data_IF_068421837793
#
_entry.id   IF_068421837793
#
_cell.length_a   1.000
_cell.length_b   1.000
_cell.length_c   1.000
_cell.angle_alpha   90.00
_cell.angle_beta   90.00
_cell.angle_gamma   90.00
#
_symmetry.space_group_name_H-M   'P 1'
#
loop_
_entity.id
_entity.type
_entity.pdbx_description
1 polymer ?
#
# COMPACT_ATOMS: atom_id res chain seq x y z
N UNK A 1 -14.98 -5.93 25.93
CA UNK A 1 -14.00 -5.45 25.20
C UNK A 1 -14.94 -5.58 23.27
N UNK A 2 -15.09 -4.38 23.77
CA UNK A 2 -15.99 -4.19 22.35
C UNK A 2 -15.19 -3.26 20.88
N UNK A 3 -14.43 -4.43 20.44
CA UNK A 3 -13.70 -4.42 19.16
C UNK A 3 -15.10 -3.23 18.21
N UNK A 4 -14.92 -1.96 18.03
CA UNK A 4 -15.09 -1.35 16.85
C UNK A 4 -14.77 -1.60 15.76
N UNK A 5 -15.35 -2.24 14.62
CA UNK A 5 -14.60 -2.14 13.31
C UNK A 5 -14.39 -0.93 12.90
N UNK A 6 -13.46 -1.00 11.97
CA UNK A 6 -13.26 0.69 11.01
C UNK A 6 -14.49 1.16 10.31
N UNK A 7 -15.37 0.52 9.51
CA UNK A 7 -16.47 1.16 9.49
C UNK A 7 -17.17 1.84 10.39
N UNK A 8 -17.30 1.27 11.40
CA UNK A 8 -17.99 1.78 12.55
C UNK A 8 -17.46 3.08 13.18
N UNK A 9 -16.00 3.01 13.54
CA UNK A 9 -14.98 4.30 13.74
C UNK A 9 -15.30 5.48 12.86
N UNK A 10 -15.07 5.32 11.27
CA UNK A 10 -15.51 6.53 10.31
C UNK A 10 -17.22 6.61 10.72
N UNK A 11 -17.96 5.37 10.64
CA UNK A 11 -19.09 6.14 11.14
C UNK A 11 -19.75 7.28 11.94
N UNK A 12 -18.89 6.94 13.26
CA UNK A 12 -18.59 7.25 14.35
C UNK A 12 -18.10 8.90 14.24
N UNK A 13 -17.47 8.97 13.45
CA UNK A 13 -16.73 10.36 13.22
C UNK A 13 -17.40 11.55 11.92
N UNK A 14 -18.12 10.84 11.34
CA UNK A 14 -18.87 11.47 10.34
C UNK A 14 -20.10 11.74 11.22
N UNK A 15 -20.62 10.98 11.65
CA UNK A 15 -21.94 11.43 12.84
C UNK A 15 -21.21 12.69 13.69
N UNK A 16 -20.37 12.12 14.12
CA UNK A 16 -20.02 13.87 15.24
C UNK A 16 -19.90 14.78 14.29
N UNK A 17 -19.32 14.93 13.41
CA UNK A 17 -19.07 15.93 12.34
C UNK A 17 -20.54 16.51 12.05
N UNK A 18 -21.38 15.58 11.65
CA UNK A 18 -22.53 15.88 10.77
C UNK A 18 -23.56 16.48 11.99
N UNK A 19 -23.65 16.00 13.26
CA UNK A 19 -23.95 16.87 14.51
C UNK A 19 -23.61 18.21 14.68
N UNK A 20 -22.50 18.32 14.35
CA UNK A 20 -21.84 19.80 14.93
C UNK A 20 -21.78 21.05 13.95
N UNK A 21 -22.55 20.38 12.58
CA UNK A 21 -22.34 21.15 11.71
C UNK A 21 -23.71 21.48 11.04
N UNK A 22 -25.28 20.90 11.98
CA UNK A 22 -26.55 20.53 11.49
C UNK A 22 -26.76 19.96 10.29
N UNK A 23 -25.71 18.77 10.02
CA UNK A 23 -25.98 18.32 8.50
C UNK A 23 -26.87 16.85 9.15
N UNK A 24 -27.60 16.74 7.68
CA UNK A 24 -28.50 15.50 7.88
C UNK A 24 -27.85 14.34 7.99
N UNK A 25 -28.16 13.18 8.10
CA UNK A 25 -27.55 11.92 8.02
C UNK A 25 -28.03 11.35 6.85
N UNK A 26 -27.24 11.06 5.62
CA UNK A 26 -27.45 10.54 4.46
C UNK A 26 -28.58 9.13 4.91
N UNK A 27 -28.94 8.16 4.12
CA UNK A 27 -29.46 7.20 3.81
C UNK A 27 -28.77 5.98 3.10
N UNK A 28 -28.62 4.92 3.49
CA UNK A 28 -27.80 3.53 3.04
C UNK A 28 -28.12 3.71 1.77
N UNK A 29 -26.95 2.68 0.96
CA UNK A 29 -26.97 2.48 -0.25
C UNK A 29 -27.35 1.15 -0.12
N UNK A 30 -27.65 0.36 -1.45
CA UNK A 30 -27.77 -0.97 -1.51
C UNK A 30 -26.31 -1.40 -1.73
N UNK A 31 -26.11 -2.59 -0.87
CA UNK A 31 -24.25 -3.34 -1.05
C UNK A 31 -24.46 -3.92 -3.18
N UNK A 32 -23.58 -3.61 -3.55
CA UNK A 32 -23.24 -4.14 -5.27
C UNK A 32 -22.04 -5.09 -5.28
N UNK A 33 -22.23 -6.56 -5.65
CA UNK A 33 -20.60 -6.95 -5.97
C UNK A 33 -20.40 -5.91 -7.01
N UNK A 34 -18.68 -6.19 -6.28
CA UNK A 34 -17.24 -5.61 -7.23
C UNK A 34 -15.92 -5.98 -7.43
N UNK A 35 -15.45 -5.55 -8.08
CA UNK A 35 -14.02 -6.50 -8.43
C UNK A 35 -12.75 -5.87 -7.19
N UNK A 36 -12.18 -6.66 -6.68
CA UNK A 36 -10.94 -6.78 -5.76
C UNK A 36 -9.88 -6.08 -6.33
N UNK A 37 -8.89 -6.00 -5.39
CA UNK A 37 -7.68 -5.78 -6.08
C UNK A 37 -6.72 -6.50 -6.93
N UNK A 38 -5.60 -6.66 -8.08
CA UNK A 38 -4.89 -7.68 -8.69
C UNK A 38 -4.13 -8.01 -7.63
N UNK A 39 -4.31 -9.75 -8.04
CA UNK A 39 -3.27 -10.47 -7.56
C UNK A 39 -3.09 -11.63 -8.56
N UNK A 40 -1.91 -11.72 -8.91
CA UNK A 40 -1.44 -12.87 -9.80
C UNK A 40 -0.09 -13.10 -9.80
N UNK A 41 0.16 -14.30 -9.96
CA UNK A 41 1.48 -15.31 -10.39
C UNK A 41 1.76 -15.34 -11.71
N UNK A 42 2.59 -14.57 -12.24
CA UNK A 42 3.05 -14.77 -12.93
C UNK A 42 4.38 -15.82 -13.43
N UNK A 43 5.52 -15.73 -12.59
CA UNK A 43 6.63 -17.07 -12.42
C UNK A 43 6.20 -18.02 -11.48
N UNK A 44 6.10 -19.41 -11.71
CA UNK A 44 6.46 -20.46 -10.65
C UNK A 44 7.93 -20.99 -10.34
N UNK A 45 8.49 -20.84 -9.21
CA UNK A 45 9.55 -20.97 -9.25
C UNK A 45 10.81 -20.67 -9.00
N UNK A 46 11.91 -21.00 -8.72
CA UNK A 46 12.89 -20.18 -8.23
C UNK A 46 13.80 -18.95 -8.65
N UNK A 47 13.68 -17.75 -8.73
CA UNK A 47 14.21 -16.84 -9.31
C UNK A 47 15.33 -15.92 -7.81
N UNK A 48 16.06 -15.18 -8.56
CA UNK A 48 17.30 -14.73 -7.86
C UNK A 48 16.83 -12.68 -7.87
N UNK A 49 17.82 -12.13 -6.78
CA UNK A 49 18.14 -10.80 -7.16
C UNK A 49 16.73 -9.71 -7.34
N UNK A 50 15.98 -10.56 -6.20
CA UNK A 50 14.23 -9.86 -6.60
C UNK A 50 14.09 -8.65 -5.47
N UNK A 51 13.22 -7.87 -6.07
CA UNK A 51 12.86 -6.77 -5.55
C UNK A 51 11.35 -6.61 -5.55
N UNK A 52 10.69 -6.27 -4.14
CA UNK A 52 9.34 -5.89 -4.15
C UNK A 52 8.85 -4.35 -4.24
N UNK A 53 8.30 -3.80 -5.25
CA UNK A 53 7.81 -2.58 -5.23
C UNK A 53 6.37 -2.65 -4.35
N UNK A 54 5.79 -1.58 -4.18
CA UNK A 54 4.97 -1.66 -3.03
C UNK A 54 4.41 0.19 -3.17
N UNK A 55 3.07 0.30 -3.51
CA UNK A 55 2.49 1.71 -3.99
C UNK A 55 2.36 2.25 -1.95
N UNK A 56 3.06 2.96 -1.80
CA UNK A 56 2.92 3.72 -0.46
C UNK A 56 1.70 4.55 0.01
N UNK A 57 0.78 3.22 0.87
CA UNK A 57 -0.47 3.37 1.05
C UNK A 57 -1.79 3.72 -0.63
N UNK A 58 -1.86 2.70 -1.03
CA UNK A 58 -2.44 2.50 -2.20
C UNK A 58 -3.63 3.22 -2.17
N UNK A 59 -4.39 2.66 -1.28
CA UNK A 59 -6.16 3.18 -1.84
C UNK A 59 -6.25 4.10 -1.52
N UNK A 60 -5.83 5.12 -0.07
CA UNK A 60 -5.97 6.19 0.45
C UNK A 60 -5.35 6.83 -0.30
N UNK A 61 -4.09 6.75 -0.94
CA UNK A 61 -3.86 7.95 -2.02
C UNK A 61 -4.15 8.05 -3.01
N UNK A 62 -4.94 6.67 -3.70
CA UNK A 62 -5.70 6.90 -4.60
C UNK A 62 -6.92 7.70 -4.61
N UNK A 63 -7.59 7.79 -3.50
CA UNK A 63 -8.91 8.19 -3.34
C UNK A 63 -8.43 10.20 -3.01
N UNK A 64 -7.21 10.20 -2.63
CA UNK A 64 -6.95 11.61 -1.96
C UNK A 64 -6.43 12.26 -3.09
N UNK A 65 -5.62 11.54 -4.16
CA UNK A 65 -5.02 12.12 -5.68
C UNK A 65 -6.31 12.12 -6.71
N UNK A 66 -7.08 11.45 -6.49
CA UNK A 66 -8.31 10.92 -7.86
C UNK A 66 -9.59 11.84 -7.32
N UNK A 67 -9.76 12.45 -6.27
CA UNK A 67 -10.82 12.82 -5.57
C UNK A 67 -12.02 11.68 -5.13
N UNK A 68 -11.90 10.36 -4.79
CA UNK A 68 -12.89 9.33 -4.76
C UNK A 68 -13.22 9.34 -3.62
N UNK A 69 -14.66 9.82 -4.03
CA UNK A 69 -15.68 10.32 -2.77
C UNK A 69 -16.69 10.32 -2.93
N UNK A 70 -17.68 10.13 -2.01
CA UNK A 70 -19.56 10.24 -2.25
C UNK A 70 -19.43 11.49 -2.48
N UNK A 71 -20.49 12.09 -2.95
CA UNK A 71 -21.21 13.09 -3.75
C UNK A 71 -22.25 13.74 -2.51
N UNK A 72 -22.70 12.96 -1.43
CA UNK A 72 -23.04 13.02 -0.16
C UNK A 72 -22.61 13.50 0.95
N UNK A 73 -21.22 13.62 0.94
CA UNK A 73 -20.56 14.71 1.47
C UNK A 73 -20.48 15.96 1.05
N UNK A 74 -21.49 16.67 1.26
CA UNK A 74 -21.31 18.03 0.90
C UNK A 74 -20.19 19.17 1.86
N UNK A 75 -19.31 18.60 2.48
CA UNK A 75 -18.66 19.41 3.31
C UNK A 75 -17.29 18.74 2.87
N UNK A 76 -16.96 18.14 2.23
CA UNK A 76 -16.29 17.03 2.12
C UNK A 76 -14.95 16.62 3.46
N UNK A 77 -15.49 16.59 4.04
CA UNK A 77 -15.62 16.18 5.53
C UNK A 77 -14.38 14.76 5.87
N UNK A 78 -15.43 14.10 4.83
CA UNK A 78 -14.28 12.35 4.23
C UNK A 78 -12.92 12.71 3.94
N UNK A 79 -13.02 13.58 2.61
CA UNK A 79 -11.45 13.64 2.05
C UNK A 79 -10.82 14.44 3.30
N UNK A 80 -10.77 15.73 3.87
CA UNK A 80 -10.27 16.46 4.89
C UNK A 80 -9.60 15.40 5.94
N UNK A 81 -10.48 14.49 6.82
CA UNK A 81 -10.20 13.80 7.48
C UNK A 81 -9.07 12.87 7.28
N UNK A 82 -9.11 11.83 6.11
CA UNK A 82 -8.09 10.91 5.21
C UNK A 82 -6.72 11.81 4.84
N UNK A 83 -6.91 12.84 4.57
CA UNK A 83 -6.01 14.05 4.03
C UNK A 83 -4.88 14.11 5.45
N UNK A 84 -6.08 14.68 6.18
CA UNK A 84 -5.35 14.78 8.14
C UNK A 84 -4.97 13.30 8.27
N UNK A 85 -5.47 12.58 8.37
CA UNK A 85 -4.72 11.12 8.65
C UNK A 85 -3.46 10.72 8.45
N UNK A 86 -3.29 10.76 6.48
CA UNK A 86 -2.41 10.32 5.98
C UNK A 86 -1.42 11.16 6.18
N UNK A 87 -1.27 12.73 6.23
CA UNK A 87 -0.09 13.42 6.54
C UNK A 87 0.53 13.52 8.14
N UNK A 88 -0.59 13.42 8.93
CA UNK A 88 0.36 13.14 10.19
C UNK A 88 0.60 11.56 10.35
N UNK A 89 0.35 10.47 9.50
CA UNK A 89 1.04 9.22 9.33
C UNK A 89 2.18 9.57 9.12
N UNK A 90 2.45 9.82 7.62
CA UNK A 90 3.71 10.39 6.99
C UNK A 90 4.65 11.12 7.93
N UNK A 91 4.41 11.73 8.57
CA UNK A 91 4.77 12.54 9.44
C UNK A 91 5.35 12.11 10.40
N UNK A 92 4.40 11.38 10.95
CA UNK A 92 5.16 9.78 12.34
C UNK A 92 6.21 8.69 11.66
N UNK A 93 6.01 8.51 10.27
CA UNK A 93 6.73 7.68 9.52
C UNK A 93 8.25 8.53 9.55
N UNK A 94 8.32 9.65 9.68
CA UNK A 94 9.88 10.65 8.98
C UNK A 94 9.72 10.50 10.70
N UNK A 95 9.35 10.96 11.62
CA UNK A 95 9.87 10.86 12.76
C UNK A 95 10.47 9.68 13.56
N UNK A 96 9.77 8.80 12.92
CA UNK A 96 10.17 7.32 13.35
C UNK A 96 11.92 7.13 12.91
N UNK A 97 11.85 7.58 11.80
CA UNK A 97 13.03 7.22 10.74
C UNK A 97 14.28 7.87 11.12
N UNK A 98 13.74 9.74 11.63
CA UNK A 98 14.66 10.15 12.64
C UNK A 98 14.98 10.07 13.46
N UNK A 99 14.21 9.38 14.48
CA UNK A 99 14.78 8.97 15.46
C UNK A 99 15.66 8.20 15.46
N UNK A 100 15.11 6.77 14.93
CA UNK A 100 15.99 5.75 15.01
C UNK A 100 17.43 6.10 14.66
N UNK A 101 17.44 7.14 13.43
CA UNK A 101 19.15 7.06 13.34
C UNK A 101 19.83 8.22 14.19
N UNK A 102 19.19 8.87 14.98
CA UNK A 102 19.60 9.55 16.27
C UNK A 102 20.11 8.72 17.13
N UNK A 103 19.36 7.06 16.90
CA UNK A 103 19.65 6.47 18.06
C UNK A 103 18.76 6.43 19.88
N UNK A 104 17.88 7.31 19.67
CA UNK A 104 16.51 7.71 20.14
C UNK A 104 15.81 6.63 20.14
N UNK A 105 15.81 5.44 20.64
CA UNK A 105 14.62 4.33 20.57
C UNK A 105 13.44 4.06 20.93
N UNK A 106 13.11 4.70 22.01
CA UNK A 106 12.35 5.08 23.00
C UNK A 106 11.17 6.41 22.64
N UNK A 107 12.05 7.32 21.57
CA UNK A 107 10.68 7.96 20.54
C UNK A 107 10.59 7.44 18.88
N UNK A 108 11.65 6.50 18.91
CA UNK A 108 11.39 6.21 17.70
C UNK A 108 10.54 5.05 18.08
N UNK A 109 9.84 3.87 18.58
CA UNK A 109 8.78 3.22 19.14
C UNK A 109 7.85 3.95 19.49
N UNK A 110 7.74 5.48 20.11
CA UNK A 110 6.73 5.88 20.04
C UNK A 110 6.05 6.62 18.90
N UNK A 111 7.17 6.83 17.59
CA UNK A 111 6.07 7.79 16.75
C UNK A 111 5.58 6.40 15.81
N UNK A 112 6.61 5.29 16.37
CA UNK A 112 5.64 3.69 15.44
C UNK A 112 4.40 3.30 16.00
N UNK A 113 4.38 3.25 17.72
CA UNK A 113 2.92 3.04 18.00
C UNK A 113 1.99 4.16 17.87
N UNK A 114 2.11 5.45 17.58
CA UNK A 114 1.29 6.89 17.14
C UNK A 114 0.88 6.41 15.15
N UNK A 115 2.15 5.87 14.85
CA UNK A 115 1.49 5.66 12.81
C UNK A 115 0.62 4.43 12.91
N UNK A 116 0.42 3.50 13.66
CA UNK A 116 -0.25 1.95 13.30
C UNK A 116 -1.51 2.30 13.04
N UNK A 117 -2.42 3.23 14.53
CA UNK A 117 -3.54 3.26 14.21
C UNK A 117 -4.45 4.12 13.01
N UNK A 118 -3.61 4.98 12.59
CA UNK A 118 -3.43 6.34 11.59
C UNK A 118 -3.62 5.38 10.02
N UNK A 119 -2.79 4.23 10.13
CA UNK A 119 -2.40 3.16 8.89
C UNK A 119 -4.31 2.82 9.19
N UNK A 120 -4.52 1.94 9.97
CA UNK A 120 -5.71 1.08 10.17
C UNK A 120 -6.96 2.22 10.13
N UNK A 121 -6.98 2.82 10.32
CA UNK A 121 -7.88 4.34 10.16
C UNK A 121 -8.00 4.63 8.75
N UNK A 122 -7.04 4.61 7.87
CA UNK A 122 -6.67 5.22 6.20
C UNK A 122 -7.18 4.08 5.48
N UNK A 123 -6.90 2.98 6.12
CA UNK A 123 -7.05 1.48 5.11
C UNK A 123 -9.05 1.17 5.52
N UNK A 124 -8.89 1.95 6.70
CA UNK A 124 -10.84 1.48 7.26
C UNK A 124 -11.33 2.68 6.09
N UNK A 125 -10.84 3.70 5.45
CA UNK A 125 -12.18 4.57 5.06
C UNK A 125 -11.97 4.11 3.35
N UNK A 126 -11.30 3.18 2.92
CA UNK A 126 -11.53 1.85 1.38
C UNK A 126 -12.69 1.24 2.03
N UNK A 127 -12.33 0.35 3.26
CA UNK A 127 -13.83 -0.43 3.47
C UNK A 127 -14.80 0.39 3.96
N UNK A 128 -14.74 1.22 4.52
CA UNK A 128 -16.18 2.07 4.83
C UNK A 128 -17.10 2.18 3.51
N UNK A 129 -16.17 3.32 2.81
CA UNK A 129 -16.99 3.42 1.49
C UNK A 129 -17.34 2.94 0.52
N UNK A 130 -17.27 1.47 0.53
CA UNK A 130 -17.23 0.27 -0.27
C UNK A 130 -18.49 -0.35 0.24
N UNK A 131 -18.77 -0.53 1.83
CA UNK A 131 -19.78 -0.92 2.30
C UNK A 131 -21.23 0.06 2.70
N UNK A 132 -21.43 0.40 2.00
CA UNK A 132 -23.00 1.52 1.71
C UNK A 132 -23.85 0.88 3.09
N UNK A 133 -24.08 -0.27 2.98
CA UNK A 133 -25.28 -0.59 3.97
C UNK A 133 -25.28 -0.48 5.75
N UNK A 134 -23.64 -0.31 5.60
CA UNK A 134 -23.50 0.31 7.24
C UNK A 134 -22.81 1.27 7.39
N UNK A 135 -22.11 1.96 6.32
CA UNK A 135 -21.86 2.92 6.38
C UNK A 135 -22.48 4.39 5.65
N UNK A 136 -23.32 5.00 6.10
CA UNK A 136 -24.53 6.12 5.56
C UNK A 136 -23.99 7.13 3.99
N UNK A 137 -22.55 7.27 4.78
CA UNK A 137 -21.83 8.05 3.22
C UNK A 137 -20.93 7.14 2.31
N UNK A 138 -21.13 5.98 2.15
CA UNK A 138 -20.30 4.76 1.53
C UNK A 138 -21.35 4.76 -0.18
N UNK A 139 -20.82 4.48 -0.78
CA UNK A 139 -21.43 3.95 -2.37
C UNK A 139 -20.18 2.68 -2.82
N UNK A 140 -20.70 1.11 -3.25
CA UNK A 140 -19.82 0.64 -3.81
C UNK A 140 -19.71 1.02 -5.31
N UNK A 141 -19.62 2.32 -5.74
CA UNK A 141 -19.28 2.57 -6.84
C UNK A 141 -17.44 3.36 -6.55
N UNK A 142 -17.43 3.86 -5.52
CA UNK A 142 -16.41 4.24 -5.22
C UNK A 142 -15.32 3.46 -4.75
N UNK A 143 -15.75 2.37 -4.00
CA UNK A 143 -14.86 1.03 -3.87
C UNK A 143 -14.56 0.54 -5.22
N UNK A 144 -15.66 0.43 -6.29
CA UNK A 144 -15.01 0.05 -7.76
C UNK A 144 -13.91 0.54 -8.39
N UNK A 145 -14.38 2.34 -8.43
CA UNK A 145 -13.56 2.89 -8.71
C UNK A 145 -12.40 2.65 -8.20
N UNK A 146 -12.10 2.82 -7.02
CA UNK A 146 -10.29 2.91 -6.08
C UNK A 146 -9.46 1.73 -6.95
N UNK A 147 -10.54 0.18 -6.74
CA UNK A 147 -9.60 -0.46 -6.89
C UNK A 147 -9.69 -0.96 -8.50
N UNK A 148 -10.63 -0.46 -9.69
CA UNK A 148 -9.56 0.08 -10.60
C UNK A 148 -8.57 0.69 -11.20
N UNK A 149 -8.63 1.72 -10.54
CA UNK A 149 -7.35 2.21 -9.93
C UNK A 149 -6.10 1.75 -9.69
N UNK A 150 -6.29 1.00 -8.66
CA UNK A 150 -4.92 0.39 -8.31
C UNK A 150 -4.42 -1.01 -9.07
N UNK A 151 -5.99 -1.18 -9.88
CA UNK A 151 -5.22 -2.21 -10.94
C UNK A 151 -4.58 -1.87 -12.09
N UNK A 152 -5.39 -0.51 -12.16
CA UNK A 152 -4.28 0.31 -13.66
C UNK A 152 -3.24 0.72 -13.09
N UNK A 153 -2.96 1.03 -11.80
CA UNK A 153 -1.59 1.34 -11.97
C UNK A 153 -0.49 0.32 -11.45
N UNK A 154 -0.76 -0.53 -11.10
CA UNK A 154 -0.31 -1.77 -10.85
C UNK A 154 0.26 -2.54 -12.34
N UNK A 155 -0.85 -2.50 -13.35
CA UNK A 155 -0.65 -2.54 -14.64
C UNK A 155 0.20 -1.82 -15.50
N UNK A 156 0.65 -0.75 -14.86
CA UNK A 156 1.03 0.32 -15.49
C UNK A 156 2.68 0.05 -15.07
N UNK A 157 2.88 -0.31 -13.78
CA UNK A 157 4.12 -0.53 -13.04
C UNK A 157 4.84 -2.04 -13.63
N UNK A 158 4.52 -2.89 -13.95
CA UNK A 158 4.26 -4.20 -14.42
C UNK A 158 4.85 -3.36 -15.97
N UNK A 159 4.22 -3.10 -16.68
CA UNK A 159 4.57 -2.88 -17.92
C UNK A 159 5.75 -1.49 -18.10
N UNK A 160 5.95 -0.92 -17.15
CA UNK A 160 7.00 0.06 -17.12
C UNK A 160 8.58 -0.37 -16.65
N UNK A 161 8.14 -1.27 -15.77
CA UNK A 161 9.39 -2.23 -15.10
C UNK A 161 9.80 -3.06 -16.21
N UNK A 162 9.27 -3.93 -16.66
CA UNK A 162 9.38 -4.78 -17.76
C UNK A 162 9.93 -4.61 -18.61
N UNK A 163 9.76 -3.31 -19.28
CA UNK A 163 10.59 -2.71 -20.69
C UNK A 163 11.61 -2.06 -20.17
N UNK A 164 12.34 -2.30 -19.25
CA UNK A 164 13.49 -2.00 -18.69
C UNK A 164 14.55 -3.40 -17.96
N UNK A 165 13.76 -4.54 -17.99
CA UNK A 165 14.77 -5.48 -17.81
C UNK A 165 13.66 -6.43 -16.51
N UNK A 166 13.44 -5.60 -16.13
CA UNK A 166 12.97 -6.25 -14.41
C UNK A 166 11.62 -7.28 -15.08
N UNK A 167 11.66 -8.69 -14.51
CA UNK A 167 11.16 -9.63 -14.91
C UNK A 167 10.06 -10.00 -13.79
N UNK A 168 8.92 -9.46 -14.10
CA UNK A 168 8.02 -9.35 -13.21
C UNK A 168 7.45 -10.68 -12.29
N UNK A 169 7.32 -11.07 -11.10
CA UNK A 169 7.13 -12.53 -10.76
C UNK A 169 5.68 -12.60 -9.85
N UNK A 170 5.55 -11.94 -9.23
CA UNK A 170 4.16 -12.20 -8.04
C UNK A 170 3.87 -11.10 -7.53
N UNK A 171 2.57 -10.60 -7.75
CA UNK A 171 1.85 -9.11 -6.92
C UNK A 171 0.62 -9.48 -6.30
N UNK A 172 0.24 -8.97 -5.49
CA UNK A 172 -0.78 -8.59 -4.38
C UNK A 172 -1.16 -7.02 -4.11
N UNK A 173 -2.53 -6.76 -4.66
CA UNK A 173 -3.37 -5.99 -4.35
C UNK A 173 -2.22 -4.28 -4.66
N UNK A 174 -1.55 -3.97 -4.11
CA UNK A 174 -0.45 -2.82 -3.37
C UNK A 174 0.99 -3.30 -4.28
N UNK A 175 1.48 -4.02 -4.30
CA UNK A 175 2.66 -4.61 -4.54
C UNK A 175 2.89 -5.57 -5.73
N UNK A 176 4.07 -5.64 -6.22
CA UNK A 176 4.71 -6.16 -6.90
C UNK A 176 6.20 -6.98 -7.53
N UNK A 177 6.44 -7.78 -7.05
CA UNK A 177 7.59 -8.66 -6.90
C UNK A 177 8.54 -8.64 -8.65
N UNK A 178 9.58 -8.51 -8.46
CA UNK A 178 10.54 -8.50 -10.17
C UNK A 178 12.11 -9.01 -9.84
N UNK A 179 12.22 -9.86 -10.53
CA UNK A 179 13.66 -10.04 -10.17
C UNK A 179 14.12 -8.84 -11.23
N UNK A 180 15.62 -8.22 -10.86
CA UNK A 180 16.45 -7.41 -11.50
C UNK A 180 17.51 -8.10 -12.50
N UNK A 181 17.40 -7.23 -13.43
CA UNK A 181 18.18 -7.30 -14.11
C UNK A 181 20.09 -7.11 -14.25
N UNK A 182 20.32 -7.75 -14.48
CA UNK A 182 21.74 -8.20 -14.27
C UNK A 182 22.66 -6.71 -14.68
N UNK A 183 22.17 -6.14 -15.48
CA UNK A 183 22.72 -4.58 -16.36
C UNK A 183 22.19 -3.26 -16.08
N UNK A 184 21.34 -3.93 -14.40
CA UNK A 184 20.71 -2.72 -13.87
C UNK A 184 21.48 -1.18 -13.50
N UNK A 185 22.50 -1.68 -13.57
CA UNK A 185 23.37 -0.10 -12.89
C UNK A 185 24.06 0.49 -14.18
N UNK A 186 23.59 0.28 -15.12
CA UNK A 186 23.55 1.19 -16.58
C UNK A 186 22.44 2.32 -16.71
N UNK A 187 21.68 2.00 -15.51
CA UNK A 187 20.22 3.06 -15.28
C UNK A 187 21.21 4.67 -14.84
N UNK A 188 20.72 5.55 -15.22
CA UNK A 188 20.88 6.81 -14.79
C UNK A 188 19.88 7.76 -14.76
N UNK A 189 19.58 8.52 -13.86
CA UNK A 189 18.27 9.80 -13.68
C UNK A 189 18.63 10.48 -13.04
N UNK A 190 18.51 12.11 -13.71
CA UNK A 190 18.35 13.27 -13.05
C UNK A 190 17.16 13.58 -12.08
N UNK A 191 17.00 13.35 -10.92
CA UNK A 191 15.55 13.92 -10.55
C UNK A 191 14.82 15.30 -11.36
N UNK A 192 13.82 15.71 -11.52
CA UNK A 192 13.03 16.77 -11.72
C UNK A 192 12.64 17.25 -10.55
N UNK A 193 12.71 16.67 -9.54
CA UNK A 193 12.32 17.15 -8.89
C UNK A 193 10.65 17.17 -8.05
N UNK A 194 9.80 16.87 -8.83
CA UNK A 194 8.32 16.61 -9.39
C UNK A 194 7.58 15.95 -8.28
N UNK A 195 8.60 15.11 -7.89
CA UNK A 195 8.02 14.01 -6.94
C UNK A 195 8.49 14.02 -5.35
N UNK A 196 8.08 14.25 -4.02
CA UNK A 196 8.12 14.27 -2.92
C UNK A 196 9.48 13.11 -2.72
N UNK A 197 9.61 11.71 -3.35
CA UNK A 197 10.83 10.79 -2.71
C UNK A 197 12.02 11.25 -3.59
N UNK A 198 12.16 12.20 -4.31
CA UNK A 198 13.16 12.62 -4.72
C UNK A 198 13.68 14.25 -4.69
N UNK A 199 15.29 14.39 -4.85
CA UNK A 199 15.63 15.59 -4.51
C UNK A 199 15.82 16.28 -6.19
N UNK A 200 15.42 17.02 -6.22
CA UNK A 200 15.80 18.05 -7.25
C UNK A 200 17.03 18.09 -7.98
N UNK A 201 17.42 17.83 -9.11
CA UNK A 201 18.94 17.60 -9.52
C UNK A 201 19.95 16.47 -9.01
N UNK A 202 19.61 16.02 -8.11
CA UNK A 202 20.22 14.98 -8.01
C UNK A 202 20.02 13.82 -8.78
N UNK A 203 21.77 12.94 -8.85
CA UNK A 203 21.42 11.79 -9.63
C UNK A 203 21.66 10.75 -9.16
N UNK A 204 20.06 9.61 -9.64
CA UNK A 204 19.99 8.17 -9.28
C UNK A 204 20.43 6.99 -10.13
N UNK A 205 21.46 5.83 -9.30
CA UNK A 205 21.75 5.10 -10.33
C UNK A 205 20.80 3.90 -9.89
N UNK A 206 21.28 3.08 -10.96
CA UNK A 206 20.63 1.77 -10.65
C UNK A 206 19.24 1.12 -10.91
N UNK A 207 19.06 0.32 -9.74
CA UNK A 207 17.58 0.28 -9.79
C UNK A 207 16.62 1.80 -9.04
N UNK A 208 17.41 2.25 -8.33
CA UNK A 208 16.98 3.66 -7.54
C UNK A 208 16.44 4.82 -8.97
N UNK A 209 17.57 4.66 -10.17
CA UNK A 209 17.29 5.45 -11.05
C UNK A 209 15.98 5.48 -11.61
N UNK A 210 15.48 4.37 -11.85
CA UNK A 210 14.30 3.07 -12.67
C UNK A 210 13.27 3.88 -11.62
N UNK A 211 13.20 3.93 -10.29
CA UNK A 211 12.15 4.18 -9.18
C UNK A 211 11.63 5.46 -9.51
N UNK A 212 12.95 6.30 -9.27
CA UNK A 212 13.09 7.72 -9.37
C UNK A 212 12.11 8.32 -10.29
N UNK A 213 12.98 7.83 -11.67
CA UNK A 213 12.26 8.26 -12.93
C UNK A 213 10.31 8.02 -12.93
N UNK A 214 10.17 6.91 -12.67
CA UNK A 214 8.60 6.56 -12.57
C UNK A 214 7.93 7.50 -11.53
N UNK A 215 8.25 7.78 -10.30
CA UNK A 215 8.24 8.92 -9.49
C UNK A 215 7.82 9.78 -10.21
N UNK A 216 8.80 10.79 -10.69
CA UNK A 216 8.46 12.15 -11.34
C UNK A 216 7.94 12.16 -12.03
N UNK A 217 7.82 10.88 -13.23
CA UNK A 217 7.27 11.42 -14.27
C UNK A 217 5.30 10.66 -14.10
N UNK A 218 5.37 9.68 -13.23
CA UNK A 218 4.26 9.04 -13.78
C UNK A 218 3.20 9.16 -11.90
N UNK A 219 4.23 8.96 -11.34
CA UNK A 219 2.91 9.16 -9.71
C UNK A 219 2.70 10.93 -9.33
N UNK A 220 1.31 11.06 -9.17
CA UNK A 220 0.81 12.58 -9.17
C UNK A 220 -0.12 12.55 -7.85
N UNK A 221 -0.06 13.58 -7.21
CA UNK A 221 -0.47 14.20 -5.64
C UNK A 221 0.20 13.40 -4.79
N UNK A 222 -0.77 12.53 -3.80
CA UNK A 222 0.10 11.94 -3.01
C UNK A 222 0.26 10.14 -3.32
N UNK A 223 0.23 9.78 -4.54
CA UNK A 223 0.95 8.73 -4.78
C UNK A 223 2.07 8.59 -4.57
N UNK A 224 2.80 7.31 -4.59
CA UNK A 224 4.49 6.97 -4.46
C UNK A 224 4.56 5.82 -4.76
N UNK A 225 6.11 5.08 -5.65
CA UNK A 225 5.91 3.69 -5.25
C UNK A 225 7.32 3.78 -4.56
N UNK A 226 7.81 2.90 -3.27
CA UNK A 226 8.48 2.62 -2.78
C UNK A 226 9.22 1.02 -2.58
N UNK A 227 10.32 1.19 -2.51
CA UNK A 227 10.89 0.09 -2.55
C UNK A 227 10.91 -0.47 -1.13
N UNK A 228 9.82 -1.79 -1.18
CA UNK A 228 10.06 -2.62 0.36
C UNK A 228 11.02 -3.60 0.95
N UNK A 229 11.42 -4.29 -0.04
CA UNK A 229 12.25 -5.50 0.28
C UNK A 229 13.26 -5.54 -0.92
N UNK A 230 14.29 -5.98 -0.50
CA UNK A 230 15.28 -6.64 -1.81
C UNK A 230 15.90 -7.97 -1.12
N UNK A 231 15.37 -8.94 -2.12
CA UNK A 231 15.71 -10.39 -1.20
C UNK A 231 16.81 -10.99 -2.60
N UNK A 232 17.56 -11.72 -1.89
CA UNK A 232 18.79 -12.33 -2.81
C UNK A 232 18.09 -13.66 -3.24
N UNK A 233 17.17 -14.24 -3.05
CA UNK A 233 16.24 -14.96 -3.85
C UNK A 233 15.02 -15.13 -3.21
N UNK A 234 13.86 -15.64 -4.04
CA UNK A 234 12.36 -16.00 -3.83
C UNK A 234 12.25 -17.65 -4.82
N UNK A 235 11.24 -18.59 -3.89
CA UNK A 235 10.76 -19.37 -4.83
C UNK A 235 8.92 -19.01 -4.65
N UNK A 236 8.45 -19.05 -5.27
CA UNK A 236 7.14 -18.98 -6.10
C UNK A 236 6.28 -20.04 -6.27
N UNK A 237 5.45 -20.18 -5.18
CA UNK A 237 4.38 -21.54 -5.02
C UNK A 237 3.24 -21.30 -5.43
N UNK A 238 2.51 -20.07 -5.39
CA UNK A 238 1.37 -19.77 -5.69
C UNK A 238 0.97 -18.49 -5.71
N UNK A 239 -0.05 -17.98 -6.22
CA UNK A 239 -0.53 -16.47 -5.38
C UNK A 239 -0.94 -16.13 -4.15
N UNK A 240 0.16 -14.99 -3.47
CA UNK A 240 0.20 -15.25 -2.14
C UNK A 240 0.78 -15.90 -1.26
N UNK A 241 1.88 -17.19 -2.12
CA UNK A 241 2.56 -18.35 -1.29
C UNK A 241 3.89 -18.47 -1.89
N UNK A 242 5.16 -17.55 -1.33
CA UNK A 242 6.19 -17.64 -1.90
C UNK A 242 7.30 -17.98 -0.43
N UNK A 243 8.73 -17.78 -0.79
CA UNK A 243 9.37 -18.05 0.28
C UNK A 243 10.76 -17.00 -0.32
N UNK A 244 11.47 -16.05 0.50
CA UNK A 244 12.25 -15.10 0.13
C UNK A 244 13.53 -15.25 1.52
N UNK A 245 14.27 -15.10 0.74
CA UNK A 245 16.29 -15.47 0.94
C UNK A 245 16.26 -14.12 1.16
N UNK A 246 16.73 -13.51 2.73
CA UNK A 246 16.68 -11.86 3.04
C UNK A 246 17.91 -12.53 4.14
N UNK A 247 19.46 -11.89 3.81
CA UNK A 247 20.32 -11.58 4.48
C UNK A 247 20.76 -13.29 4.97
N UNK A 248 20.76 -14.26 4.62
CA UNK A 248 20.64 -15.87 4.28
C UNK A 248 19.73 -16.37 5.75
N UNK A 249 18.37 -15.19 6.02
CA UNK A 249 17.30 -15.95 6.26
C UNK A 249 15.79 -16.27 5.60
N UNK A 250 15.46 -17.72 5.52
CA UNK A 250 14.34 -17.46 4.73
C UNK A 250 12.84 -17.51 5.58
N UNK A 251 12.16 -16.16 4.66
CA UNK A 251 11.08 -15.62 5.20
C UNK A 251 9.92 -16.54 4.61
N UNK A 252 9.13 -17.27 4.94
CA UNK A 252 7.47 -17.35 4.30
C UNK A 252 6.63 -16.96 4.26
N UNK A 253 6.14 -16.89 3.30
CA UNK A 253 4.98 -15.51 3.69
C UNK A 253 3.68 -16.51 2.52
N UNK A 254 2.64 -16.60 3.65
CA UNK A 254 1.26 -16.88 2.62
C UNK A 254 0.70 -18.48 3.63
N UNK A 255 -0.40 -18.09 3.96
CA UNK A 255 -1.34 -19.02 4.90
C UNK A 255 -1.43 -20.63 4.51
N UNK A 256 -0.96 -20.73 3.16
CA UNK A 256 -0.93 -22.13 2.97
C UNK A 256 0.55 -22.06 3.64
N UNK A 257 1.50 -21.96 3.09
CA UNK A 257 2.94 -22.66 3.46
C UNK A 257 3.01 -22.58 5.25
N UNK A 258 2.66 -21.21 5.72
CA UNK A 258 2.38 -21.33 6.92
C UNK A 258 1.41 -20.99 7.71
N UNK A 259 0.54 -21.97 8.26
CA UNK A 259 -0.80 -22.00 9.13
C UNK A 259 -0.61 -22.37 10.70
N UNK A 260 -1.28 -21.16 11.25
CA UNK A 260 -1.55 -21.71 13.12
C UNK A 260 -2.67 -23.08 12.74
N UNK A 261 -3.42 -24.01 11.61
CA UNK A 261 -4.01 -25.35 11.67
C UNK A 261 -3.24 -25.79 11.19
N UNK A 262 -2.12 -25.57 10.48
CA UNK A 262 -0.96 -26.76 10.00
C UNK A 262 -0.38 -28.17 11.72
N UNK A 263 -0.35 -29.15 10.91
CA UNK A 263 0.00 -30.01 11.93
C UNK A 263 1.56 -29.50 12.42
N UNK A 264 2.04 -29.58 13.81
CA UNK A 264 3.06 -29.07 14.12
C UNK A 264 4.09 -29.83 13.40
N UNK A 265 4.59 -31.24 13.10
CA UNK A 265 5.08 -31.96 12.57
C UNK A 265 5.65 -31.06 11.35
N UNK A 266 4.37 -30.93 10.27
CA UNK A 266 4.83 -30.33 8.66
C UNK A 266 5.34 -28.88 9.27
N UNK A 267 5.01 -28.05 10.21
CA UNK A 267 5.73 -26.39 10.62
C UNK A 267 6.92 -26.74 10.83
N UNK A 268 7.67 -28.09 11.22
CA UNK A 268 8.84 -28.08 12.05
C UNK A 268 9.64 -28.37 10.67
N UNK A 269 8.97 -29.58 10.04
CA UNK A 269 9.47 -30.30 8.42
C UNK A 269 9.49 -29.03 7.81
N UNK A 270 8.92 -28.05 7.96
CA UNK A 270 9.28 -26.50 6.83
C UNK A 270 10.15 -25.66 7.05
N UNK A 271 10.06 -25.82 8.76
CA UNK A 271 11.69 -24.48 9.15
C UNK A 271 12.72 -25.01 9.53
N UNK A 272 12.53 -26.68 9.46
CA UNK A 272 14.37 -27.23 9.59
C UNK A 272 15.07 -27.15 7.54
#
# INVERSE_FOLDING_TARGET
SSTMGTAATWKLLMLGWSYRNGLAVPHTMPTKGFTGGLSRLLEVGYSQNVVKFDFASLYPSIQLTHNVFTDCDVTGAMRGLLQYNYDYRNLYKELKSKHAKLGEKEKSEYYDKKQLPLKILNNGMFGSISAPHVYPWGDTNMGEKITCTGRQYLRHMIRYFNKRGFKPLVGDTDGFNFSIPSDVDKFRYISNGEHRFNEKGVEYTGMNAVVAEYNDVYMKGVMGLDVDEICEATINLARKNYADLIDGKVKLVGNTIKSKKLPTYIAEFIDD
#
